data_IF_833015979565
#
_entry.id   IF_833015979565
#
_cell.length_a   1.000
_cell.length_b   1.000
_cell.length_c   1.000
_cell.angle_alpha   90.00
_cell.angle_beta   90.00
_cell.angle_gamma   90.00
#
_symmetry.space_group_name_H-M   'P 1'
#
loop_
_entity.id
_entity.type
_entity.pdbx_description
1 polymer ?
#
# COMPACT_ATOMS: atom_id res chain seq x y z
N UNK A 1 -10.59 9.86 -2.54
CA UNK A 1 -11.37 8.89 -3.99
C UNK A 1 -10.75 10.21 -5.22
N UNK A 2 -10.34 9.94 -6.34
CA UNK A 2 -9.88 10.69 -7.39
C UNK A 2 -11.06 11.56 -7.92
N UNK A 3 -11.84 12.78 -8.07
CA UNK A 3 -11.84 13.64 -8.88
C UNK A 3 -12.11 12.79 -10.39
N UNK A 4 -13.49 13.08 -10.68
CA UNK A 4 -13.80 12.66 -12.10
C UNK A 4 -14.01 11.24 -12.40
N UNK A 5 -13.89 10.33 -11.02
CA UNK A 5 -13.47 9.02 -11.46
C UNK A 5 -15.23 8.24 -10.42
N UNK A 6 -15.55 6.98 -11.54
CA UNK A 6 -17.09 6.37 -11.36
C UNK A 6 -16.88 6.32 -9.94
N UNK A 7 -15.79 5.05 -9.83
CA UNK A 7 -15.78 5.20 -8.29
C UNK A 7 -16.14 5.90 -6.79
N UNK A 8 -15.58 7.41 -7.71
CA UNK A 8 -15.97 8.62 -6.76
C UNK A 8 -17.43 8.80 -6.63
N UNK A 9 -18.18 8.76 -7.51
CA UNK A 9 -19.36 8.96 -7.51
C UNK A 9 -20.33 7.83 -6.70
N UNK A 10 -19.47 6.71 -6.89
CA UNK A 10 -20.46 5.56 -6.20
C UNK A 10 -19.86 5.76 -4.70
N UNK A 11 -18.42 5.97 -4.32
CA UNK A 11 -18.54 6.00 -2.93
C UNK A 11 -19.63 7.25 -1.89
N UNK A 12 -19.55 8.30 -2.89
CA UNK A 12 -21.04 9.37 -2.39
C UNK A 12 -21.97 9.12 -2.70
N UNK A 13 -22.83 8.58 -3.68
CA UNK A 13 -24.13 8.31 -4.29
C UNK A 13 -24.61 6.93 -3.60
N UNK A 14 -23.52 6.18 -3.30
CA UNK A 14 -24.42 4.60 -3.03
C UNK A 14 -24.64 3.70 -4.56
N UNK A 15 -24.84 3.88 -5.48
CA UNK A 15 -25.42 3.91 -6.73
C UNK A 15 -24.42 3.51 -7.87
N UNK A 16 -24.64 2.74 -8.41
CA UNK A 16 -24.33 2.17 -9.90
C UNK A 16 -24.35 3.36 -10.69
N UNK A 17 -22.99 4.12 -11.28
CA UNK A 17 -23.62 5.28 -12.44
C UNK A 17 -23.77 4.59 -13.74
N UNK A 18 -23.17 3.15 -13.46
CA UNK A 18 -23.63 2.84 -15.49
C UNK A 18 -24.78 1.90 -15.39
N UNK A 19 -25.63 1.13 -14.67
CA UNK A 19 -26.86 0.94 -14.71
C UNK A 19 -28.05 1.56 -14.57
N UNK A 20 -27.68 3.38 -14.79
CA UNK A 20 -29.23 3.90 -15.00
C UNK A 20 -29.40 4.53 -13.77
N UNK A 21 -29.14 6.14 -13.40
CA UNK A 21 -29.94 6.04 -11.68
C UNK A 21 -30.96 6.83 -12.15
N UNK A 22 -32.16 6.40 -11.55
CA UNK A 22 -33.88 6.65 -11.38
C UNK A 22 -33.99 7.45 -10.20
N UNK A 23 -34.87 7.84 -10.08
CA UNK A 23 -35.67 8.62 -8.57
C UNK A 23 -36.66 7.45 -7.90
N UNK A 24 -36.78 6.61 -8.72
CA UNK A 24 -37.36 5.74 -8.41
C UNK A 24 -36.54 4.44 -7.35
N UNK A 25 -36.00 4.71 -5.90
CA UNK A 25 -34.87 3.72 -5.44
C UNK A 25 -34.93 2.06 -5.94
N UNK A 26 -35.98 1.55 -6.15
CA UNK A 26 -36.34 0.09 -6.73
C UNK A 26 -35.69 -0.04 -8.10
N UNK A 27 -35.10 0.93 -8.79
CA UNK A 27 -34.55 0.73 -10.22
C UNK A 27 -33.21 1.01 -10.44
N UNK A 28 -33.08 1.50 -8.86
CA UNK A 28 -31.45 1.94 -9.33
C UNK A 28 -30.96 1.25 -8.49
N UNK A 29 -29.56 0.75 -9.31
CA UNK A 29 -28.70 -0.44 -8.62
C UNK A 29 -27.93 0.07 -7.57
N UNK A 30 -27.94 -0.53 -6.15
CA UNK A 30 -27.34 -0.10 -4.83
C UNK A 30 -25.77 -0.70 -4.93
N UNK A 31 -25.05 -0.05 -4.50
CA UNK A 31 -23.64 -1.03 -4.10
C UNK A 31 -23.08 -0.38 -2.54
N UNK A 32 -22.96 -1.23 -2.13
CA UNK A 32 -22.40 -1.51 -0.56
C UNK A 32 -20.81 -0.57 -0.91
N UNK A 33 -20.78 0.51 0.10
CA UNK A 33 -19.98 0.83 0.51
C UNK A 33 -19.32 1.17 1.93
N UNK A 34 -18.09 0.20 1.79
CA UNK A 34 -17.36 0.13 3.50
C UNK A 34 -16.71 1.91 3.56
N UNK A 35 -17.49 2.19 4.50
CA UNK A 35 -17.16 3.22 5.34
C UNK A 35 -16.38 2.99 6.46
N UNK A 36 -16.47 2.36 7.35
CA UNK A 36 -16.20 1.72 8.68
C UNK A 36 -14.31 1.26 8.89
N UNK A 37 -13.63 1.49 9.62
CA UNK A 37 -12.60 1.23 9.59
C UNK A 37 -12.56 -0.36 9.87
N UNK A 38 -13.26 -1.32 10.63
CA UNK A 38 -13.48 -2.70 11.10
C UNK A 38 -13.43 -3.52 9.83
N UNK A 39 -14.63 -2.89 8.99
CA UNK A 39 -14.88 -3.90 7.48
C UNK A 39 -13.84 -3.29 6.20
N UNK A 40 -13.08 -2.45 6.55
CA UNK A 40 -12.01 -1.70 5.78
C UNK A 40 -10.52 -2.68 6.15
N UNK A 41 -10.56 -3.04 7.24
CA UNK A 41 -9.44 -3.75 7.80
C UNK A 41 -9.51 -5.14 7.49
N UNK A 42 -10.90 -5.62 7.65
CA UNK A 42 -11.12 -7.05 7.14
C UNK A 42 -10.86 -7.45 5.98
N UNK A 43 -11.23 -6.48 4.91
CA UNK A 43 -10.82 -6.85 3.44
C UNK A 43 -9.30 -6.76 3.05
N UNK A 44 -9.07 -5.80 4.07
CA UNK A 44 -7.26 -5.66 3.30
C UNK A 44 -6.82 -7.05 4.02
N UNK A 45 -7.16 -7.64 5.44
CA UNK A 45 -6.94 -8.81 5.70
C UNK A 45 -6.77 -9.64 5.32
N UNK A 46 -8.00 -10.24 4.01
CA UNK A 46 -8.60 -10.85 3.28
C UNK A 46 -7.26 -10.83 1.78
N UNK A 47 -7.04 -9.70 2.04
CA UNK A 47 -5.74 -9.73 0.78
C UNK A 47 -4.87 -9.74 1.15
N UNK A 48 -4.43 -9.34 2.66
CA UNK A 48 -3.30 -10.17 3.40
C UNK A 48 -2.99 -11.62 3.95
N UNK A 49 -3.74 -12.43 3.57
CA UNK A 49 -3.65 -13.23 4.70
C UNK A 49 -2.48 -14.08 5.44
N UNK A 50 -1.58 -14.08 4.52
CA UNK A 50 -0.10 -14.38 4.68
C UNK A 50 0.26 -13.45 5.58
N UNK A 51 -0.15 -12.75 6.05
CA UNK A 51 0.41 -11.87 7.26
C UNK A 51 0.12 -12.67 8.71
N UNK A 52 0.55 -12.87 9.20
CA UNK A 52 0.28 -13.59 10.81
C UNK A 52 -0.27 -12.80 11.82
N UNK A 53 0.16 -10.96 11.66
CA UNK A 53 -0.99 -10.08 12.56
C UNK A 53 -2.47 -10.58 11.94
N UNK A 54 -2.57 -10.55 10.83
CA UNK A 54 -3.89 -10.46 10.68
C UNK A 54 -4.77 -11.97 10.67
N UNK A 55 -3.91 -13.11 10.97
CA UNK A 55 -4.86 -14.26 11.05
C UNK A 55 -6.07 -14.65 12.39
N UNK A 56 -6.13 -13.95 13.90
CA UNK A 56 -7.06 -13.81 14.20
C UNK A 56 -7.85 -13.29 13.63
N UNK A 57 -8.18 -12.44 13.44
CA UNK A 57 -9.26 -11.15 12.85
C UNK A 57 -9.31 -12.16 11.53
N UNK A 58 -8.82 -13.03 10.71
CA UNK A 58 -9.53 -13.91 10.01
C UNK A 58 -10.17 -14.89 10.62
N UNK A 59 -9.67 -15.71 11.34
CA UNK A 59 -10.28 -16.92 11.81
C UNK A 59 -12.38 -16.42 12.36
N UNK A 60 -12.01 -15.39 13.01
CA UNK A 60 -13.32 -14.31 14.16
C UNK A 60 -14.26 -14.58 12.67
N UNK A 61 -13.90 -14.07 11.43
CA UNK A 61 -14.80 -13.46 10.32
C UNK A 61 -14.78 -14.89 9.72
N UNK A 62 -14.18 -15.99 9.19
CA UNK A 62 -14.43 -16.85 8.59
C UNK A 62 -15.23 -17.77 9.45
N UNK A 63 -14.97 -18.03 10.21
CA UNK A 63 -16.27 -18.52 11.95
C UNK A 63 -17.56 -18.23 11.42
N UNK A 64 -17.76 -16.52 11.81
CA UNK A 64 -18.89 -16.05 11.32
C UNK A 64 -19.46 -16.19 10.20
N UNK A 65 -18.92 -16.59 9.20
CA UNK A 65 -19.29 -16.94 8.04
C UNK A 65 -19.47 -18.14 7.35
N UNK A 66 -19.26 -19.18 8.22
CA UNK A 66 -19.49 -20.74 8.35
C UNK A 66 -18.58 -20.99 7.31
N UNK A 67 -17.62 -20.54 7.10
CA UNK A 67 -16.45 -21.02 6.09
C UNK A 67 -14.95 -21.60 6.77
N UNK A 68 -15.78 -22.32 8.11
CA UNK A 68 -14.65 -22.78 8.63
C UNK A 68 -13.36 -23.61 8.37
N UNK A 69 -14.09 -24.33 7.21
CA UNK A 69 -13.54 -25.15 6.24
C UNK A 69 -11.97 -24.76 5.58
N UNK A 70 -11.82 -23.39 5.44
CA UNK A 70 -10.47 -22.55 5.29
C UNK A 70 -9.55 -22.54 6.25
N UNK A 71 -10.05 -23.42 7.60
CA UNK A 71 -8.79 -22.54 8.74
C UNK A 71 -7.92 -24.10 8.46
N UNK A 72 -6.74 -24.44 8.53
CA UNK A 72 -6.00 -25.44 9.00
C UNK A 72 -4.73 -25.74 8.26
N UNK A 73 -3.93 -26.90 8.52
CA UNK A 73 -3.00 -27.08 7.92
C UNK A 73 -2.48 -27.09 6.16
N UNK A 74 -3.46 -27.81 6.17
CA UNK A 74 -2.80 -28.05 5.08
C UNK A 74 -3.13 -26.90 3.49
N UNK A 75 -2.59 -27.00 2.39
CA UNK A 75 -2.34 -26.49 1.25
C UNK A 75 -3.19 -25.78 0.71
N UNK A 76 -4.88 -26.49 0.99
CA UNK A 76 -6.48 -25.91 0.97
C UNK A 76 -7.04 -24.94 1.72
N UNK A 77 -6.12 -24.46 2.80
CA UNK A 77 -6.62 -23.47 4.02
C UNK A 77 -5.71 -22.50 3.68
N UNK A 78 -6.53 -21.15 3.88
CA UNK A 78 -6.21 -19.57 3.99
C UNK A 78 -5.28 -19.78 5.22
N UNK A 79 -5.71 -20.24 6.30
CA UNK A 79 -5.22 -19.59 7.26
C UNK A 79 -4.96 -20.76 8.11
N UNK A 80 -3.90 -21.03 9.03
CA UNK A 80 -3.51 -21.63 9.88
C UNK A 80 -4.40 -21.71 11.05
N UNK A 81 -4.74 -22.85 11.98
CA UNK A 81 -5.32 -22.83 13.02
C UNK A 81 -4.69 -21.97 14.19
N UNK A 82 -3.61 -22.44 14.39
CA UNK A 82 -2.58 -22.27 15.35
C UNK A 82 -1.46 -21.01 14.75
N UNK A 83 -1.13 -19.64 15.62
CA UNK A 83 -0.20 -19.07 15.16
C UNK A 83 1.05 -19.57 15.90
N UNK A 84 2.39 -19.52 15.10
CA UNK A 84 3.59 -19.75 15.58
C UNK A 84 4.13 -18.50 17.00
N UNK A 85 4.52 -18.88 17.96
CA UNK A 85 4.14 -18.09 18.53
C UNK A 85 5.93 -16.61 18.43
N UNK A 86 5.46 -15.49 18.16
CA UNK A 86 7.05 -14.50 17.83
C UNK A 86 6.54 -14.04 16.58
N UNK A 87 5.23 -14.32 15.43
CA UNK A 87 5.04 -13.73 14.14
C UNK A 87 4.67 -12.51 13.96
N UNK A 88 3.88 -11.92 15.40
CA UNK A 88 2.96 -10.81 15.02
C UNK A 88 3.77 -9.77 15.60
N UNK A 89 5.03 -9.07 14.54
CA UNK A 89 5.72 -7.72 14.61
C UNK A 89 6.29 -7.19 13.88
N UNK A 90 6.35 -7.80 12.49
CA UNK A 90 7.06 -7.27 11.32
C UNK A 90 5.57 -6.29 10.22
N UNK A 91 4.86 -5.11 10.86
CA UNK A 91 4.15 -4.37 10.04
C UNK A 91 5.16 -3.47 9.26
N UNK A 92 5.38 -3.67 8.24
CA UNK A 92 5.55 -2.88 7.00
C UNK A 92 6.01 -1.69 7.23
N UNK A 93 7.34 -1.06 7.99
CA UNK A 93 8.22 -0.48 8.23
C UNK A 93 9.46 -0.26 8.88
N UNK A 94 10.18 -1.58 8.14
CA UNK A 94 11.42 -1.63 7.97
C UNK A 94 11.81 -1.99 6.23
N UNK A 95 11.58 -1.64 5.50
CA UNK A 95 11.82 -1.56 4.05
C UNK A 95 11.84 -0.54 3.43
N UNK A 96 12.29 0.73 4.20
CA UNK A 96 12.94 2.13 4.01
C UNK A 96 13.83 2.08 4.94
N UNK A 97 14.43 1.40 5.21
CA UNK A 97 16.07 1.33 5.79
C UNK A 97 16.83 0.62 4.84
N UNK A 98 17.56 1.48 3.87
CA UNK A 98 18.34 0.87 2.91
C UNK A 98 19.74 0.08 3.68
N UNK A 99 19.26 -1.21 3.51
CA UNK A 99 20.99 -2.28 3.80
C UNK A 99 21.71 -1.81 2.46
N UNK A 100 22.77 -0.82 2.63
CA UNK A 100 23.77 -0.77 1.74
C UNK A 100 24.97 -0.32 2.78
N UNK A 101 25.34 -1.25 3.93
CA UNK A 101 26.63 -0.97 4.12
C UNK A 101 27.87 -0.53 2.57
N UNK A 102 28.02 0.43 2.29
CA UNK A 102 29.24 1.13 1.59
C UNK A 102 29.48 1.98 1.56
N UNK A 103 30.05 2.47 2.68
CA UNK A 103 30.78 3.70 2.45
C UNK A 103 31.13 4.25 1.17
N UNK A 104 30.48 5.59 0.92
CA UNK A 104 30.86 6.43 -0.65
C UNK A 104 31.75 7.33 0.36
N UNK A 105 33.26 7.12 0.13
CA UNK A 105 34.15 8.12 0.24
C UNK A 105 33.73 9.11 -1.18
N UNK A 106 32.78 10.03 -1.09
CA UNK A 106 32.49 11.28 -2.03
C UNK A 106 33.18 12.30 -1.03
N UNK A 107 33.91 13.78 -1.91
CA UNK A 107 34.60 14.55 -1.53
C UNK A 107 32.97 15.53 -1.18
N UNK A 108 33.76 16.30 0.13
CA UNK A 108 32.34 16.85 0.50
C UNK A 108 32.59 18.77 -0.65
N UNK A 109 31.44 18.93 -1.18
CA UNK A 109 31.13 19.78 -1.32
C UNK A 109 32.06 21.18 -1.03
N UNK A 110 32.58 21.93 -1.79
CA UNK A 110 33.43 22.96 -1.62
C UNK A 110 32.20 24.48 -0.79
N UNK A 111 32.95 25.01 -0.07
CA UNK A 111 31.75 26.29 -0.02
C UNK A 111 31.85 27.25 -0.68
N UNK A 112 30.64 27.65 -1.45
CA UNK A 112 30.23 28.42 -2.74
C UNK A 112 29.05 27.73 -3.50
N UNK A 113 28.94 26.50 -3.57
CA UNK A 113 28.19 25.99 -4.68
C UNK A 113 26.93 26.30 -4.38
N UNK A 114 26.12 26.73 -5.37
CA UNK A 114 24.65 26.53 -4.37
C UNK A 114 24.13 25.47 -5.40
N UNK A 115 23.46 23.99 -5.08
CA UNK A 115 23.05 22.66 -6.00
C UNK A 115 21.84 22.88 -5.66
N UNK A 116 21.08 23.19 -7.61
CA UNK A 116 20.11 23.33 -7.80
C UNK A 116 19.85 21.81 -8.16
N UNK A 117 18.67 21.73 -7.44
CA UNK A 117 18.10 20.12 -7.90
C UNK A 117 18.20 19.73 -9.15
N UNK A 118 17.84 20.03 -9.92
CA UNK A 118 17.58 19.51 -11.74
C UNK A 118 18.39 19.83 -12.50
N UNK A 119 19.72 19.40 -12.42
CA UNK A 119 20.39 18.62 -13.61
C UNK A 119 21.02 17.41 -13.08
N UNK A 120 20.55 16.56 -13.06
CA UNK A 120 21.37 15.39 -12.92
C UNK A 120 22.00 14.83 -13.99
N UNK A 121 23.50 15.22 -14.48
CA UNK A 121 24.45 15.54 -15.30
C UNK A 121 25.50 16.11 -14.86
N UNK A 122 26.42 15.22 -14.56
CA UNK A 122 27.72 15.87 -13.98
C UNK A 122 28.63 17.05 -15.13
N UNK A 123 29.13 17.52 -14.24
CA UNK A 123 29.74 19.18 -15.21
C UNK A 123 30.94 18.30 -16.10
N UNK A 124 30.61 18.82 -17.31
CA UNK A 124 31.57 18.30 -18.60
C UNK A 124 32.95 19.36 -18.44
N UNK A 125 34.47 18.26 -17.59
CA UNK A 125 35.75 18.95 -17.60
C UNK A 125 35.65 19.83 -19.02
N UNK A 126 35.79 20.77 -19.02
CA UNK A 126 36.41 22.21 -20.43
C UNK A 126 37.66 22.51 -19.96
N UNK A 127 39.26 21.83 -20.70
CA UNK A 127 40.08 21.96 -20.61
C UNK A 127 40.38 23.70 -20.52
N UNK A 128 42.00 23.92 -19.93
CA UNK A 128 43.09 24.71 -20.41
C UNK A 128 42.65 26.18 -21.08
N UNK A 129 43.10 27.46 -20.49
CA UNK A 129 44.10 27.99 -20.60
C UNK A 129 44.84 28.87 -19.37
N UNK A 130 46.33 29.38 -19.59
CA UNK A 130 47.24 30.13 -18.86
C UNK A 130 46.78 31.48 -19.24
N UNK A 131 46.88 32.46 -18.34
CA UNK A 131 47.78 33.39 -18.06
C UNK A 131 48.24 34.30 -17.25
N UNK A 132 49.73 34.06 -17.04
CA UNK A 132 50.09 35.00 -16.06
C UNK A 132 50.66 36.23 -16.62
N UNK A 133 50.69 37.59 -15.66
CA UNK A 133 51.32 38.63 -14.86
C UNK A 133 50.36 39.52 -14.25
#
# INVERSE_FOLDING_TARGET
PSPMATATAMYHSGLDPLAGIHRDERRGERVDVVRGERRRRLHKAFLRWHDPANWPLLREALEAMGRADLIGPGRHHLVPRRQPAGAGCQGARRRSAASTGATPTAPAPRRGSILTQHTGLPPRSAAGTSRKR
#
